data_IF_897839649082
#
_entry.id   IF_897839649082
#
_cell.length_a   1.000
_cell.length_b   1.000
_cell.length_c   1.000
_cell.angle_alpha   90.00
_cell.angle_beta   90.00
_cell.angle_gamma   90.00
#
_symmetry.space_group_name_H-M   'P 1'
#
loop_
_entity.id
_entity.type
_entity.pdbx_description
1 polymer ?
#
# COMPACT_ATOMS: atom_id res chain seq x y z
N UNK A 1 -26.05 -29.67 23.92
CA UNK A 1 -24.79 -30.24 23.45
C UNK A 1 -24.74 -29.62 22.08
N UNK A 2 -23.59 -28.06 21.81
CA UNK A 2 -23.45 -28.09 20.83
C UNK A 2 -21.80 -28.34 20.65
N UNK A 3 -21.46 -29.51 19.67
CA UNK A 3 -20.98 -29.99 19.20
C UNK A 3 -19.75 -28.94 18.25
N UNK A 4 -18.71 -28.54 18.50
CA UNK A 4 -17.79 -28.06 18.05
C UNK A 4 -16.85 -28.58 16.78
N UNK A 5 -18.01 -28.84 15.71
CA UNK A 5 -17.75 -29.15 14.50
C UNK A 5 -16.35 -28.32 14.12
N UNK A 6 -14.99 -28.66 13.82
CA UNK A 6 -14.17 -27.94 13.15
C UNK A 6 -14.62 -28.32 11.87
N UNK A 7 -14.89 -27.38 11.04
CA UNK A 7 -15.36 -27.46 9.29
C UNK A 7 -13.79 -27.24 9.19
N UNK A 8 -13.40 -28.29 8.39
CA UNK A 8 -12.88 -28.20 7.16
C UNK A 8 -13.37 -27.69 6.12
N UNK A 9 -13.90 -27.21 5.85
CA UNK A 9 -14.56 -26.83 4.75
C UNK A 9 -13.75 -27.09 3.69
N UNK A 10 -14.57 -28.34 2.66
CA UNK A 10 -13.38 -28.84 1.37
C UNK A 10 -12.74 -28.08 0.83
N UNK A 11 -11.41 -27.84 0.46
CA UNK A 11 -10.87 -26.99 -0.73
C UNK A 11 -11.80 -27.00 -2.19
N UNK A 12 -12.67 -26.00 -2.04
CA UNK A 12 -13.52 -25.72 -3.66
C UNK A 12 -12.37 -25.58 -4.74
N UNK A 13 -12.42 -27.31 -5.60
CA UNK A 13 -11.90 -26.86 -6.82
C UNK A 13 -11.71 -25.76 -7.15
N UNK A 14 -10.66 -24.95 -7.44
CA UNK A 14 -10.97 -23.29 -7.95
C UNK A 14 -9.75 -24.19 -9.64
N UNK A 15 -10.71 -24.51 -10.52
CA UNK A 15 -10.10 -24.52 -11.81
C UNK A 15 -8.71 -23.63 -11.99
N UNK A 16 -7.69 -23.73 -12.15
CA UNK A 16 -6.51 -23.13 -12.18
C UNK A 16 -6.43 -21.94 -12.91
N UNK A 17 -5.89 -20.37 -12.67
CA UNK A 17 -6.00 -19.55 -13.19
C UNK A 17 -5.02 -19.73 -14.05
N UNK A 18 -5.47 -19.58 -15.50
CA UNK A 18 -4.10 -19.71 -16.57
C UNK A 18 -2.88 -18.77 -16.89
N UNK A 19 -1.89 -19.16 -16.83
CA UNK A 19 -0.61 -18.37 -16.71
C UNK A 19 -1.02 -16.93 -17.89
N UNK A 20 -0.51 -15.90 -17.27
CA UNK A 20 -0.95 -14.82 -18.58
C UNK A 20 -0.04 -15.33 -19.80
N UNK A 21 -0.15 -14.89 -20.84
CA UNK A 21 -0.01 -15.11 -22.29
C UNK A 21 0.81 -13.69 -22.51
N UNK A 22 2.06 -13.78 -23.21
CA UNK A 22 2.49 -12.46 -23.32
C UNK A 22 2.94 -12.34 -22.23
N UNK A 23 3.33 -12.40 -21.44
CA UNK A 23 4.33 -11.86 -19.69
C UNK A 23 5.26 -12.19 -20.15
N UNK A 24 6.42 -11.35 -19.99
CA UNK A 24 7.51 -12.19 -19.81
C UNK A 24 8.73 -11.83 -18.96
N UNK A 25 9.49 -12.31 -18.77
CA UNK A 25 10.24 -11.77 -17.60
C UNK A 25 11.03 -10.23 -17.84
N UNK A 26 11.39 -10.50 -19.69
CA UNK A 26 12.18 -9.20 -19.61
C UNK A 26 10.97 -8.39 -19.84
N UNK A 27 11.07 -6.70 -19.53
CA UNK A 27 10.22 -5.81 -19.53
C UNK A 27 10.13 -5.25 -21.08
N UNK A 28 11.09 -5.33 -21.94
CA UNK A 28 11.33 -4.89 -23.37
C UNK A 28 10.52 -5.37 -24.24
N UNK A 29 9.95 -7.06 -23.86
CA UNK A 29 9.38 -7.81 -24.15
C UNK A 29 8.19 -8.51 -23.98
N UNK A 30 7.57 -7.53 -22.48
CA UNK A 30 6.42 -7.99 -22.07
C UNK A 30 5.28 -7.51 -22.59
N UNK A 31 3.96 -8.17 -22.01
CA UNK A 31 2.77 -7.21 -22.42
C UNK A 31 2.27 -7.28 -20.78
N UNK A 32 1.26 -6.75 -20.10
CA UNK A 32 0.97 -6.56 -19.15
C UNK A 32 -0.34 -7.89 -18.80
N UNK A 33 -0.64 -7.56 -17.57
CA UNK A 33 -1.11 -8.62 -17.09
C UNK A 33 -2.82 -8.74 -17.65
N UNK A 34 -3.29 -9.74 -18.07
CA UNK A 34 -4.51 -9.98 -18.70
C UNK A 34 -5.38 -9.04 -17.92
N UNK A 35 -6.97 -8.54 -18.79
CA UNK A 35 -7.88 -7.63 -18.30
C UNK A 35 -8.35 -8.68 -17.42
N UNK A 36 -8.78 -9.94 -17.51
CA UNK A 36 -9.35 -11.06 -16.61
C UNK A 36 -8.86 -11.05 -15.50
N UNK A 37 -7.36 -10.69 -15.01
CA UNK A 37 -6.35 -10.78 -13.91
C UNK A 37 -6.91 -9.66 -13.08
N UNK A 38 -7.81 -8.52 -13.49
CA UNK A 38 -8.55 -7.32 -12.72
C UNK A 38 -9.98 -7.28 -12.57
N UNK A 39 -10.47 -8.29 -13.26
CA UNK A 39 -12.31 -7.88 -13.02
C UNK A 39 -12.37 -9.29 -12.28
N UNK A 40 -11.72 -10.59 -12.69
CA UNK A 40 -12.01 -12.04 -12.40
C UNK A 40 -12.12 -11.73 -10.66
N UNK A 41 -12.96 -12.10 -10.05
CA UNK A 41 -13.28 -12.51 -8.49
C UNK A 41 -12.52 -14.25 -8.28
N UNK A 42 -12.13 -14.58 -9.19
CA UNK A 42 -11.45 -15.93 -8.91
C UNK A 42 -9.60 -15.23 -8.52
N UNK A 43 -9.34 -14.54 -9.14
CA UNK A 43 -8.05 -13.83 -9.36
C UNK A 43 -7.67 -13.25 -7.73
N UNK A 44 -9.05 -12.54 -7.65
CA UNK A 44 -9.04 -12.06 -6.53
C UNK A 44 -8.85 -12.72 -5.41
N UNK A 45 -9.85 -13.65 -5.03
CA UNK A 45 -9.80 -14.56 -3.84
C UNK A 45 -8.58 -15.35 -3.48
N UNK A 46 -7.33 -15.17 -4.71
CA UNK A 46 -6.42 -16.02 -5.17
C UNK A 46 -5.17 -14.98 -4.36
N UNK A 47 -5.50 -13.47 -4.64
CA UNK A 47 -4.97 -12.56 -4.24
C UNK A 47 -4.68 -12.37 -2.76
N UNK A 48 -6.31 -12.13 -2.66
CA UNK A 48 -6.45 -12.09 -0.76
C UNK A 48 -5.54 -13.37 -0.17
N UNK A 49 -5.28 -14.31 -0.67
CA UNK A 49 -4.38 -15.23 -0.04
C UNK A 49 -2.76 -15.83 -0.04
N UNK A 50 -2.29 -15.32 -1.09
CA UNK A 50 -1.04 -15.51 -1.88
C UNK A 50 -0.28 -13.92 -1.86
N UNK A 51 -1.38 -12.90 -1.94
CA UNK A 51 -0.55 -11.59 -2.01
C UNK A 51 -0.80 -10.86 -0.16
N UNK A 52 -2.61 -10.77 -0.10
CA UNK A 52 -2.64 -9.91 0.90
C UNK A 52 -2.17 -10.03 2.30
N UNK A 53 -2.46 -11.69 2.75
CA UNK A 53 -1.99 -12.54 4.01
C UNK A 53 -0.66 -12.86 4.23
N UNK A 54 0.52 -12.84 3.31
CA UNK A 54 2.07 -13.37 2.76
C UNK A 54 2.26 -11.85 3.03
N UNK A 55 2.13 -10.72 3.47
CA UNK A 55 2.98 -9.62 2.67
C UNK A 55 2.27 -8.55 4.38
N UNK A 56 3.05 -7.57 4.07
CA UNK A 56 3.12 -6.38 5.75
C UNK A 56 2.35 -5.60 4.81
N UNK A 57 0.85 -5.20 5.69
CA UNK A 57 -0.20 -4.46 5.40
C UNK A 57 0.13 -3.29 6.50
N UNK A 58 -0.20 -2.16 6.33
CA UNK A 58 -0.20 -0.51 6.97
C UNK A 58 -1.52 -0.89 7.48
N UNK A 59 -1.62 -0.52 9.16
CA UNK A 59 -2.77 -0.43 9.81
C UNK A 59 -2.65 0.44 10.30
N UNK A 60 -1.94 1.49 10.88
CA UNK A 60 -1.85 2.88 11.71
C UNK A 60 -0.67 3.29 12.30
N UNK A 61 -0.49 3.77 13.42
CA UNK A 61 0.50 4.39 13.82
C UNK A 61 0.89 3.77 15.57
N UNK A 62 1.99 3.74 15.51
CA UNK A 62 2.72 3.87 17.16
C UNK A 62 1.94 4.81 18.04
N UNK A 63 2.19 6.04 17.63
CA UNK A 63 1.22 6.82 18.60
C UNK A 63 -0.27 6.61 18.92
N UNK A 64 -1.21 5.89 18.33
CA UNK A 64 -2.00 5.36 18.69
C UNK A 64 -2.02 4.58 19.61
N UNK A 65 -1.08 4.08 19.83
CA UNK A 65 -0.66 3.05 20.92
C UNK A 65 0.58 3.02 21.69
N UNK A 66 0.97 4.51 22.43
CA UNK A 66 1.61 5.23 23.10
C UNK A 66 1.81 4.81 24.55
N UNK A 67 0.64 4.12 25.44
CA UNK A 67 0.61 3.85 25.94
C UNK A 67 0.33 2.06 26.32
N UNK A 68 0.46 1.00 27.70
CA UNK A 68 0.43 0.08 27.94
C UNK A 68 -1.30 0.10 28.21
N UNK A 69 -1.63 -1.05 27.63
CA UNK A 69 -3.34 -1.24 27.44
C UNK A 69 -4.02 -0.45 25.94
N UNK A 70 -3.24 -0.03 25.62
CA UNK A 70 -4.43 1.08 24.23
C UNK A 70 -4.14 0.24 22.69
N UNK A 71 -5.41 -0.37 22.35
CA UNK A 71 -5.45 -1.26 21.64
C UNK A 71 -6.29 -0.34 20.37
N UNK A 72 -6.26 -0.97 18.78
CA UNK A 72 -7.42 -0.61 17.89
C UNK A 72 -6.98 -1.61 17.28
N UNK A 73 -8.34 -1.80 16.42
CA UNK A 73 -8.86 -2.82 15.66
C UNK A 73 -8.65 -2.43 13.64
N UNK A 74 -8.39 -3.34 13.42
CA UNK A 74 -8.35 -2.92 11.64
C UNK A 74 -8.87 -4.26 10.89
N UNK A 75 -8.61 -4.22 10.01
CA UNK A 75 -8.68 -5.07 9.11
C UNK A 75 -8.15 -5.25 7.71
N UNK A 76 -7.74 -6.53 7.56
CA UNK A 76 -6.81 -7.04 6.51
C UNK A 76 -7.20 -7.97 5.12
N UNK A 77 -7.80 -7.31 4.74
CA UNK A 77 -9.45 -7.38 3.30
C UNK A 77 -10.13 -8.06 4.31
N UNK A 78 -10.21 -9.20 4.43
CA UNK A 78 -11.97 -9.82 5.06
C UNK A 78 -11.18 -10.50 6.71
N UNK A 79 -10.29 -9.83 7.47
CA UNK A 79 -9.38 -10.66 8.39
C UNK A 79 -9.42 -9.41 9.24
N UNK A 80 -10.21 -9.85 10.49
CA UNK A 80 -10.14 -9.34 11.72
C UNK A 80 -8.86 -9.19 12.41
N UNK A 81 -8.08 -8.05 12.51
CA UNK A 81 -7.38 -8.22 13.62
C UNK A 81 -7.32 -6.91 14.73
N UNK A 82 -6.32 -6.67 15.29
CA UNK A 82 -6.27 -6.28 16.60
C UNK A 82 -4.75 -5.67 16.97
N UNK A 83 -4.33 -4.91 17.50
CA UNK A 83 -3.29 -4.13 17.70
C UNK A 83 -2.86 -3.49 19.35
N UNK A 84 -2.01 -4.35 19.91
CA UNK A 84 -2.10 -4.02 21.54
C UNK A 84 -0.92 -3.81 21.79
N UNK A 85 -1.12 -2.13 22.77
CA UNK A 85 0.55 -2.39 23.90
C UNK A 85 0.44 -3.36 24.54
N UNK A 86 1.43 -3.97 25.11
CA UNK A 86 1.53 -4.68 26.39
C UNK A 86 1.75 -4.42 27.68
N UNK A 87 1.46 -4.37 28.53
CA UNK A 87 1.93 -3.79 30.32
C UNK A 87 3.64 -3.67 29.97
N UNK A 88 4.54 -4.51 29.23
CA UNK A 88 5.92 -4.40 29.34
C UNK A 88 6.09 -3.39 28.08
N UNK A 89 5.05 -2.74 27.38
CA UNK A 89 5.74 -2.02 26.30
C UNK A 89 5.98 -2.42 24.76
N UNK A 90 5.77 -3.83 24.45
CA UNK A 90 6.04 -4.51 23.45
C UNK A 90 4.59 -4.46 22.58
N UNK A 91 4.75 -4.04 21.49
CA UNK A 91 3.49 -4.01 20.40
C UNK A 91 3.27 -5.31 20.07
N UNK A 92 1.57 -6.05 19.73
CA UNK A 92 1.29 -7.63 19.73
C UNK A 92 -0.17 -7.07 18.77
N UNK A 93 0.02 -8.38 17.82
CA UNK A 93 -1.00 -8.23 17.06
C UNK A 93 -1.70 -9.61 17.02
N UNK A 94 -3.16 -9.49 17.30
CA UNK A 94 -3.87 -11.06 17.25
C UNK A 94 -5.08 -11.19 16.58
N UNK A 95 -5.57 -11.77 15.85
CA UNK A 95 -6.76 -12.21 15.01
C UNK A 95 -8.28 -11.81 16.11
N UNK A 96 -8.84 -10.87 15.80
CA UNK A 96 -10.08 -11.13 16.39
C UNK A 96 -10.97 -12.06 16.32
N UNK A 97 -11.06 -12.82 17.33
CA UNK A 97 -11.79 -14.17 17.73
C UNK A 97 -13.11 -13.61 18.31
N UNK A 98 -14.34 -13.69 18.01
CA UNK A 98 -15.38 -13.56 18.88
C UNK A 98 -14.95 -14.40 20.38
N UNK A 99 -14.25 -14.41 20.75
CA UNK A 99 -14.00 -14.93 22.14
C UNK A 99 -14.36 -14.36 23.54
N UNK A 100 -15.76 -14.17 23.82
CA UNK A 100 -16.32 -13.73 24.95
C UNK A 100 -15.46 -14.57 26.69
N UNK A 101 -14.51 -14.72 26.85
CA UNK A 101 -13.95 -15.35 28.09
C UNK A 101 -14.73 -16.66 28.56
N UNK A 102 -13.84 -17.48 28.69
CA UNK A 102 -14.22 -19.07 29.33
C UNK A 102 -15.27 -18.94 30.81
N UNK A 103 -16.19 -18.20 30.85
CA UNK A 103 -16.91 -18.50 32.48
C UNK A 103 -16.95 -19.89 32.74
N UNK A 104 -16.57 -20.81 33.87
CA UNK A 104 -17.06 -21.88 33.79
C UNK A 104 -16.05 -22.78 33.42
N UNK A 105 -15.07 -22.73 33.40
CA UNK A 105 -14.20 -23.82 32.72
C UNK A 105 -13.26 -24.42 33.83
N UNK A 106 -13.22 -24.23 35.04
CA UNK A 106 -12.51 -24.45 36.11
C UNK A 106 -12.59 -25.90 36.50
N UNK A 107 -13.95 -26.45 36.17
CA UNK A 107 -14.35 -28.10 36.54
C UNK A 107 -15.06 -28.88 35.07
N UNK A 108 -13.88 -28.51 34.53
CA UNK A 108 -13.95 -29.03 32.63
C UNK A 108 -12.87 -29.97 32.49
N UNK A 109 -13.27 -31.11 32.75
CA UNK A 109 -11.84 -32.30 33.05
C UNK A 109 -11.02 -32.43 31.41
N UNK A 110 -9.77 -32.26 31.43
CA UNK A 110 -8.85 -31.86 30.43
C UNK A 110 -8.78 -30.16 29.70
N UNK A 111 -9.83 -29.43 30.57
CA UNK A 111 -9.61 -28.10 29.49
C UNK A 111 -8.24 -27.10 30.07
N UNK A 112 -7.40 -27.08 29.10
CA UNK A 112 -6.59 -26.11 29.37
C UNK A 112 -6.60 -24.91 28.76
N UNK A 113 -6.58 -24.01 29.50
CA UNK A 113 -6.76 -22.34 29.01
C UNK A 113 -5.71 -21.79 28.04
N UNK A 114 -4.75 -22.44 28.03
CA UNK A 114 -3.55 -22.03 27.20
C UNK A 114 -3.82 -22.60 25.49
N UNK A 115 -4.59 -23.76 25.49
CA UNK A 115 -4.88 -24.34 24.42
C UNK A 115 -5.99 -23.10 23.46
N UNK A 116 -6.49 -22.11 24.40
CA UNK A 116 -7.46 -21.56 23.76
C UNK A 116 -6.77 -19.68 24.01
N UNK A 117 -5.85 -19.72 23.55
CA UNK A 117 -5.11 -18.26 23.62
C UNK A 117 -5.66 -17.66 22.26
N UNK A 118 -5.43 -16.33 22.14
CA UNK A 118 -5.79 -15.55 20.71
C UNK A 118 -4.58 -16.16 20.02
N UNK A 119 -4.89 -16.20 18.55
CA UNK A 119 -4.08 -16.93 17.47
C UNK A 119 -3.04 -15.17 16.92
N UNK A 120 -1.75 -15.53 17.29
CA UNK A 120 -0.80 -14.46 16.75
C UNK A 120 -0.73 -13.56 15.63
N UNK A 121 -0.75 -12.33 15.65
CA UNK A 121 -0.35 -12.08 14.18
C UNK A 121 1.02 -11.44 14.09
N UNK A 122 2.08 -11.44 13.11
CA UNK A 122 3.19 -10.46 13.01
C UNK A 122 2.64 -9.44 13.02
N UNK A 123 3.45 -8.37 14.08
CA UNK A 123 3.55 -6.87 14.03
C UNK A 123 4.99 -6.24 13.98
N UNK A 124 5.19 -5.24 13.14
CA UNK A 124 6.43 -4.51 13.07
C UNK A 124 6.07 -2.94 12.84
N UNK A 125 6.82 -2.49 12.83
CA UNK A 125 7.35 -1.06 12.83
C UNK A 125 7.92 0.01 11.97
N UNK A 126 7.51 0.73 10.99
CA UNK A 126 8.49 1.21 10.31
C UNK A 126 8.34 2.75 10.25
N UNK A 127 8.85 3.71 10.19
CA UNK A 127 8.93 5.29 10.39
C UNK A 127 7.79 5.99 11.68
N UNK A 128 7.73 4.83 12.50
CA UNK A 128 6.49 5.14 13.48
C UNK A 128 5.24 4.82 12.84
N UNK A 129 5.08 4.24 11.93
CA UNK A 129 3.75 3.24 11.52
C UNK A 129 3.88 1.93 11.59
N UNK A 130 2.80 1.46 12.07
CA UNK A 130 2.47 0.03 12.03
C UNK A 130 2.13 -0.82 11.49
N UNK A 131 2.97 -2.24 10.90
CA UNK A 131 2.40 -3.18 10.20
C UNK A 131 1.95 -4.20 10.48
N UNK A 132 1.51 -5.52 9.97
CA UNK A 132 0.89 -6.37 10.23
C UNK A 132 0.86 -7.21 9.30
N UNK A 133 1.09 -8.74 9.26
CA UNK A 133 1.60 -9.66 8.52
C UNK A 133 0.77 -11.44 9.12
N UNK A 134 0.15 -11.43 8.30
CA UNK A 134 -0.56 -12.88 8.97
C UNK A 134 0.17 -14.13 8.26
N UNK A 135 1.02 -13.92 7.94
CA UNK A 135 2.20 -15.44 7.19
C UNK A 135 3.07 -15.12 8.79
N UNK A 136 3.44 -16.06 9.59
CA UNK A 136 4.11 -16.02 10.87
C UNK A 136 5.48 -16.46 10.07
N UNK A 137 5.73 -16.76 9.13
CA UNK A 137 7.21 -17.16 8.46
C UNK A 137 7.95 -16.11 7.19
N UNK A 138 6.51 -15.18 7.31
CA UNK A 138 7.16 -13.67 6.35
C UNK A 138 8.75 -13.13 6.83
N UNK A 139 9.67 -12.39 5.94
CA UNK A 139 10.65 -11.78 5.99
C UNK A 139 10.09 -10.81 6.68
N UNK A 140 11.20 -10.16 7.36
CA UNK A 140 11.48 -8.99 8.52
C UNK A 140 10.84 -7.61 7.61
N UNK A 141 10.26 -7.08 7.94
CA UNK A 141 9.62 -5.86 7.71
C UNK A 141 10.96 -4.84 7.29
N UNK A 142 11.76 -4.63 8.31
CA UNK A 142 13.08 -4.02 8.12
C UNK A 142 13.89 -4.39 6.80
N UNK A 143 13.65 -5.77 6.32
CA UNK A 143 15.17 -6.34 5.70
C UNK A 143 14.51 -6.04 4.44
N UNK A 144 13.15 -6.06 4.35
CA UNK A 144 12.72 -6.06 2.85
C UNK A 144 12.46 -4.71 2.26
N UNK A 145 12.63 -3.51 3.70
CA UNK A 145 12.33 -2.22 3.54
C UNK A 145 13.84 -1.08 3.38
N UNK A 146 14.73 -1.67 4.03
CA UNK A 146 16.17 -1.07 4.52
C UNK A 146 16.10 0.14 3.69
N UNK A 147 16.81 -0.27 2.55
CA UNK A 147 16.92 0.37 1.20
C UNK A 147 16.12 1.96 0.91
N UNK A 148 14.66 1.28 1.16
CA UNK A 148 13.74 2.60 0.98
C UNK A 148 13.86 3.57 2.23
N UNK A 149 13.76 3.28 3.74
CA UNK A 149 13.53 3.82 4.60
C UNK A 149 14.72 4.46 4.79
N UNK A 150 15.94 4.22 4.28
CA UNK A 150 17.58 5.14 3.94
C UNK A 150 17.04 5.82 3.39
N UNK A 151 16.52 5.90 2.16
CA UNK A 151 16.52 6.81 0.99
C UNK A 151 15.53 8.30 1.60
N UNK A 152 13.89 7.61 1.83
CA UNK A 152 12.98 8.32 2.96
C UNK A 152 13.78 9.40 4.13
N UNK A 153 14.62 9.11 4.98
CA UNK A 153 15.44 9.07 5.83
C UNK A 153 16.61 10.11 5.25
N UNK A 154 16.57 10.55 4.27
CA UNK A 154 18.01 11.16 3.59
C UNK A 154 17.13 12.49 2.66
N UNK A 155 15.73 12.52 2.62
CA UNK A 155 14.68 13.53 2.23
C UNK A 155 14.30 14.19 3.60
N UNK A 156 13.76 13.07 4.73
CA UNK A 156 13.41 14.16 5.67
C UNK A 156 13.77 13.02 6.64
N UNK A 157 14.82 13.53 7.65
CA UNK A 157 15.76 12.56 8.50
C UNK A 157 14.71 12.02 10.05
N UNK A 158 13.87 12.87 10.49
CA UNK A 158 13.13 12.60 11.49
C UNK A 158 11.78 12.33 11.19
N UNK A 159 11.66 11.58 10.14
CA UNK A 159 10.07 10.86 9.44
C UNK A 159 9.70 10.24 10.98
N UNK A 160 9.72 9.51 12.15
CA UNK A 160 9.58 8.70 13.40
C UNK A 160 8.52 10.11 14.25
N UNK A 161 9.03 11.10 14.09
CA UNK A 161 8.94 11.95 14.96
C UNK A 161 7.42 12.77 14.50
N UNK A 162 6.93 12.50 12.91
CA UNK A 162 6.01 13.59 12.65
C UNK A 162 4.42 12.74 13.40
N UNK A 163 3.46 13.61 13.17
CA UNK A 163 2.19 13.29 13.54
C UNK A 163 0.86 13.26 12.61
N UNK A 164 0.73 12.15 12.75
CA UNK A 164 -0.89 12.73 11.47
C UNK A 164 -1.94 13.50 11.96
N UNK A 165 -2.31 14.13 11.23
CA UNK A 165 -2.85 15.60 10.66
C UNK A 165 -4.07 15.43 9.97
N UNK A 166 -4.17 14.81 9.16
CA UNK A 166 -4.89 14.60 8.19
C UNK A 166 -5.37 13.05 7.44
N UNK A 167 -5.99 12.48 7.52
CA UNK A 167 -6.57 11.31 6.98
C UNK A 167 -7.64 11.48 6.16
N UNK A 168 -7.58 11.05 4.62
CA UNK A 168 -8.79 11.15 3.69
C UNK A 168 -8.88 9.78 2.84
N UNK A 169 -10.04 9.40 3.02
CA UNK A 169 -10.55 8.01 2.45
C UNK A 169 -11.46 8.27 1.48
N UNK A 170 -11.28 7.63 0.09
CA UNK A 170 -12.10 7.82 -1.23
C UNK A 170 -12.36 6.20 -1.52
N UNK A 171 -13.51 6.15 -2.11
CA UNK A 171 -13.84 4.51 -2.35
C UNK A 171 -13.60 4.75 -4.29
N UNK A 172 -13.14 3.96 -5.09
CA UNK A 172 -13.31 3.88 -6.52
C UNK A 172 -13.21 2.95 -6.98
N UNK A 173 -14.01 3.16 -7.96
CA UNK A 173 -14.54 1.99 -9.02
C UNK A 173 -13.45 1.06 -9.90
N UNK A 174 -12.36 0.88 -9.46
CA UNK A 174 -11.21 -0.11 -9.78
C UNK A 174 -10.42 -0.95 -9.05
N UNK A 175 -9.82 -1.81 -9.68
CA UNK A 175 -8.79 -2.63 -9.13
C UNK A 175 -7.87 -2.03 -8.60
N UNK A 176 -7.52 -3.08 -7.42
CA UNK A 176 -6.21 -2.44 -6.37
C UNK A 176 -4.79 -1.89 -7.21
N UNK A 177 -4.86 -3.02 -8.66
CA UNK A 177 -3.31 -3.11 -9.10
C UNK A 177 -3.68 -1.90 -9.73
N UNK A 178 -5.12 -1.48 -10.13
CA UNK A 178 -5.04 -0.20 -11.38
C UNK A 178 -4.61 0.87 -10.77
N UNK A 179 -4.24 1.02 -9.27
CA UNK A 179 -4.09 2.41 -8.58
C UNK A 179 -2.84 2.14 -8.26
N UNK A 180 -1.69 0.52 -7.96
CA UNK A 180 -0.73 0.61 -8.18
C UNK A 180 -0.14 0.91 -9.66
N UNK A 181 -0.43 0.10 -10.71
CA UNK A 181 0.09 0.65 -11.83
C UNK A 181 0.33 1.93 -12.03
N UNK A 182 -0.86 2.88 -12.28
CA UNK A 182 -0.68 4.03 -11.97
C UNK A 182 0.46 4.96 -11.08
N UNK A 183 0.35 4.47 -9.76
CA UNK A 183 1.36 4.88 -8.63
C UNK A 183 2.86 4.78 -9.32
N UNK A 184 3.20 3.66 -10.20
CA UNK A 184 4.57 3.38 -10.29
C UNK A 184 4.87 3.68 -11.52
N UNK A 185 4.65 4.94 -12.63
CA UNK A 185 4.84 5.49 -13.36
C UNK A 185 4.58 6.75 -13.29
N UNK A 186 5.46 7.68 -14.10
CA UNK A 186 5.07 8.89 -14.36
C UNK A 186 4.65 9.29 -15.47
N UNK A 187 4.60 8.14 -16.83
CA UNK A 187 4.27 8.48 -18.24
C UNK A 187 2.68 9.14 -18.27
N UNK A 188 1.73 9.36 -17.24
CA UNK A 188 0.82 9.69 -17.65
C UNK A 188 0.64 11.10 -16.84
N UNK A 189 1.94 11.70 -16.16
CA UNK A 189 1.31 12.85 -15.25
C UNK A 189 1.32 14.03 -16.27
N UNK A 190 2.51 14.03 -17.66
CA UNK A 190 2.44 14.93 -18.48
C UNK A 190 0.89 15.47 -19.60
N UNK A 191 -0.11 14.53 -18.95
CA UNK A 191 -0.96 14.89 -19.43
C UNK A 191 -2.16 15.01 -18.59
N UNK A 192 -1.83 14.40 -17.64
CA UNK A 192 -3.29 14.16 -16.35
C UNK A 192 -3.35 15.24 -15.56
N UNK A 193 -1.53 15.57 -15.45
CA UNK A 193 -1.75 16.54 -13.85
C UNK A 193 -0.67 17.84 -14.20
N UNK A 194 -1.41 18.67 -15.11
CA UNK A 194 -0.65 19.74 -15.67
C UNK A 194 -0.29 20.94 -13.87
N UNK A 195 -0.32 20.43 -13.13
CA UNK A 195 0.02 21.59 -11.91
C UNK A 195 1.53 20.90 -11.11
N UNK A 196 1.11 19.32 -11.02
CA UNK A 196 2.32 18.89 -10.96
C UNK A 196 3.34 19.04 -11.76
N UNK A 197 3.34 19.12 -12.66
CA UNK A 197 4.34 18.86 -13.83
C UNK A 197 5.06 20.59 -13.90
N UNK A 198 4.19 21.83 -13.11
CA UNK A 198 4.70 22.75 -13.00
C UNK A 198 5.62 23.10 -11.53
N UNK A 199 5.26 21.94 -10.67
CA UNK A 199 6.08 21.78 -9.39
C UNK A 199 7.08 21.35 -9.24
N UNK A 200 7.11 20.12 -10.50
CA UNK A 200 8.70 19.46 -10.43
C UNK A 200 8.94 19.05 -11.47
N UNK A 201 10.78 19.60 -11.89
CA UNK A 201 11.64 19.13 -12.98
C UNK A 201 11.54 17.92 -13.46
N UNK A 202 11.08 17.60 -14.25
CA UNK A 202 11.03 16.12 -14.93
C UNK A 202 12.51 15.99 -15.53
N UNK A 203 12.99 17.17 -15.64
CA UNK A 203 14.53 16.52 -16.48
C UNK A 203 15.44 15.97 -15.21
N UNK A 204 15.47 16.48 -14.00
CA UNK A 204 15.62 15.74 -12.85
C UNK A 204 15.48 14.36 -11.97
N UNK A 205 14.57 13.64 -13.30
CA UNK A 205 13.97 12.54 -12.28
C UNK A 205 14.93 11.15 -12.43
N UNK A 206 14.65 10.73 -11.43
CA UNK A 206 15.67 9.82 -10.82
C UNK A 206 14.70 8.34 -10.55
N UNK A 207 15.10 7.24 -10.93
CA UNK A 207 14.28 5.63 -10.38
C UNK A 207 15.27 4.89 -9.95
N UNK A 208 14.97 4.29 -9.16
CA UNK A 208 15.52 3.29 -8.18
C UNK A 208 14.73 1.80 -7.56
N UNK A 209 15.02 0.49 -7.44
CA UNK A 209 14.04 -0.18 -7.41
C UNK A 209 15.04 -1.29 -5.89
N UNK A 210 13.97 -2.07 -5.43
CA UNK A 210 14.46 -3.55 -4.99
C UNK A 210 13.56 -4.04 -4.90
N UNK A 211 13.81 -5.27 -4.43
CA UNK A 211 13.00 -6.77 -4.83
C UNK A 211 11.08 -6.07 -4.79
N UNK A 212 11.34 -5.93 -3.74
CA UNK A 212 9.73 -5.11 -2.57
C UNK A 212 9.15 -3.55 -2.57
N UNK A 213 10.91 -3.02 -3.53
CA UNK A 213 10.13 -1.42 -3.13
C UNK A 213 10.46 -0.73 -4.74
N UNK A 214 10.13 0.44 -4.84
CA UNK A 214 10.58 1.31 -5.61
C UNK A 214 10.73 2.91 -5.48
N UNK A 215 11.99 3.68 -6.07
CA UNK A 215 11.72 4.62 -5.58
C UNK A 215 11.83 5.91 -6.68
N UNK A 216 11.53 6.67 -6.74
CA UNK A 216 10.99 8.29 -7.82
C UNK A 216 11.50 9.46 -6.88
N UNK A 217 12.53 10.16 -7.49
CA UNK A 217 13.17 11.28 -6.76
C UNK A 217 12.56 12.45 -8.16
N UNK A 218 12.77 13.56 -7.27
CA UNK A 218 12.38 15.16 -8.88
C UNK A 218 12.63 15.77 -7.69
N UNK A 219 13.69 17.05 -8.18
CA UNK A 219 13.47 18.10 -7.78
C UNK A 219 12.33 19.10 -8.01
N UNK A 220 12.20 20.11 -7.41
CA UNK A 220 11.22 21.32 -7.57
C UNK A 220 12.08 21.74 -8.39
N UNK A 221 10.61 22.41 -9.35
CA UNK A 221 11.31 23.40 -10.32
C UNK A 221 10.99 24.77 -10.12
N UNK A 222 9.87 25.56 -9.26
CA UNK A 222 9.93 26.67 -8.86
C UNK A 222 9.09 26.85 -7.50
N UNK A 223 9.74 27.95 -7.06
CA UNK A 223 9.03 28.30 -5.75
C UNK A 223 7.70 28.73 -6.06
N UNK A 224 7.37 29.73 -6.74
CA UNK A 224 6.11 29.97 -7.25
C UNK A 224 5.52 29.26 -8.45
N UNK A 225 4.74 27.93 -8.16
CA UNK A 225 4.14 27.45 -9.47
C UNK A 225 2.45 26.65 -8.96
N UNK A 226 1.59 25.84 -10.21
CA UNK A 226 0.51 26.03 -9.83
C UNK A 226 -0.13 25.11 -9.12
N UNK A 227 0.82 24.52 -8.20
CA UNK A 227 -0.13 23.24 -7.24
C UNK A 227 0.06 24.02 -6.08
N UNK A 228 1.08 24.47 -5.24
CA UNK A 228 1.29 25.34 -4.07
C UNK A 228 2.31 25.91 -3.78
N UNK A 229 2.22 27.12 -2.91
CA UNK A 229 3.83 27.67 -2.62
C UNK A 229 4.36 27.37 -2.02
N UNK A 230 5.95 27.40 -2.06
CA UNK A 230 7.23 26.75 -1.50
C UNK A 230 7.52 28.27 -1.28
N UNK A 231 8.43 27.78 0.11
CA UNK A 231 9.36 28.88 0.56
C UNK A 231 11.20 28.19 0.54
N UNK A 232 11.73 29.28 -0.23
CA UNK A 232 13.13 29.42 -0.30
C UNK A 232 13.92 28.76 1.51
N UNK A 233 13.14 28.56 2.24
CA UNK A 233 13.63 27.74 3.60
C UNK A 233 13.08 26.58 4.11
N UNK A 234 12.03 26.16 3.06
CA UNK A 234 11.61 24.92 3.20
C UNK A 234 12.22 23.72 3.08
N UNK A 235 12.33 23.04 4.34
CA UNK A 235 13.16 21.57 4.62
C UNK A 235 13.64 21.12 3.33
N UNK A 236 12.05 20.16 2.75
CA UNK A 236 12.80 19.26 1.48
C UNK A 236 12.17 20.30 0.30
N UNK A 237 13.36 20.14 -0.18
CA UNK A 237 13.70 20.55 -1.86
C UNK A 237 13.79 19.45 -2.51
N UNK A 238 13.77 18.30 -2.41
CA UNK A 238 13.36 17.02 -3.83
C UNK A 238 12.14 16.36 -3.38
N UNK A 239 11.02 15.87 -3.83
CA UNK A 239 9.97 15.02 -3.97
C UNK A 239 10.86 13.90 -3.82
N UNK A 240 10.17 12.67 -2.92
CA UNK A 240 10.48 11.45 -3.58
C UNK A 240 9.43 10.59 -3.03
N UNK A 241 8.97 9.71 -3.98
CA UNK A 241 7.51 8.75 -3.93
C UNK A 241 8.54 6.90 -3.86
N UNK A 242 7.91 6.70 -3.06
CA UNK A 242 8.19 5.23 -2.54
C UNK A 242 7.12 4.31 -2.47
N UNK A 243 7.01 3.27 -2.86
CA UNK A 243 6.38 2.00 -2.77
C UNK A 243 6.74 0.76 -2.29
N UNK A 244 5.92 0.30 -1.43
CA UNK A 244 6.54 -0.80 -0.64
C UNK A 244 5.46 -2.31 -1.02
N UNK A 245 5.73 -3.20 -1.44
CA UNK A 245 4.63 -4.54 -1.88
C UNK A 245 4.04 -4.75 -0.38
N UNK A 246 2.46 -5.37 -0.41
CA UNK A 246 1.98 -5.14 -1.96
C UNK A 246 1.28 -3.80 -2.50
N UNK A 247 0.55 -3.05 -1.79
CA UNK A 247 -0.29 -2.01 -1.43
C UNK A 247 -0.50 -0.53 -1.07
N UNK A 248 1.11 -0.11 -0.36
CA UNK A 248 1.47 1.13 -0.05
C UNK A 248 2.45 2.03 -0.24
N UNK A 249 2.36 3.19 -1.12
CA UNK A 249 2.95 4.07 -1.33
C UNK A 249 3.26 4.94 0.18
N UNK A 250 4.62 5.83 -0.29
CA UNK A 250 4.84 7.05 0.60
C UNK A 250 5.33 8.06 -0.41
N UNK A 251 4.67 9.54 0.52
CA UNK A 251 5.41 10.62 -0.55
C UNK A 251 5.65 11.66 0.44
N UNK A 252 7.15 12.06 0.37
CA UNK A 252 7.74 13.55 0.83
C UNK A 252 7.82 14.55 -0.38
N UNK A 253 6.93 15.70 -0.24
CA UNK A 253 6.95 16.12 -1.36
C UNK A 253 7.69 17.49 -0.68
N UNK A 254 7.71 18.39 -1.78
CA UNK A 254 8.48 19.65 -1.39
C UNK A 254 7.63 20.49 -0.46
N UNK A 255 8.45 21.41 0.27
CA UNK A 255 7.78 22.30 1.24
C UNK A 255 8.80 22.13 2.75
N UNK A 256 7.40 22.11 3.50
CA UNK A 256 7.75 21.33 4.95
C UNK A 256 8.41 20.55 5.00
N UNK A 257 8.98 19.46 6.71
CA UNK A 257 8.77 18.65 6.80
C UNK A 257 7.72 17.76 6.50
N UNK A 258 7.52 16.77 6.06
CA UNK A 258 6.11 15.80 5.34
C UNK A 258 6.71 14.67 5.49
N UNK A 259 5.52 13.89 5.72
CA UNK A 259 5.14 12.41 4.98
C UNK A 259 3.78 11.97 5.15
N UNK A 260 3.36 11.81 3.68
CA UNK A 260 2.18 11.37 2.66
C UNK A 260 2.51 9.30 3.14
N UNK A 261 1.52 9.31 3.53
CA UNK A 261 1.34 7.32 3.09
C UNK A 261 -0.16 7.30 2.20
N UNK A 262 -0.16 6.17 1.19
CA UNK A 262 -1.08 6.34 0.40
C UNK A 262 -1.33 4.61 0.91
N UNK A 263 -2.54 4.12 0.79
CA UNK A 263 -2.54 2.52 0.86
C UNK A 263 -3.83 2.10 -0.10
N UNK A 264 -3.77 1.57 -0.97
CA UNK A 264 -4.27 1.13 -1.72
C UNK A 264 -5.31 0.10 -1.80
N UNK A 265 -6.34 -0.47 -1.07
CA UNK A 265 -6.65 -1.30 -0.23
C UNK A 265 -7.84 -1.72 -0.98
N UNK A 266 -7.63 -2.78 -1.57
CA UNK A 266 -8.76 -3.99 -2.39
C UNK A 266 -9.97 -3.90 -1.17
N UNK A 267 -11.40 -3.65 -2.31
CA UNK A 267 -12.76 -3.85 -1.54
C UNK A 267 -13.11 -4.74 -2.11
N UNK A 268 -12.80 -5.12 -3.37
CA UNK A 268 -13.21 -6.08 -4.38
C UNK A 268 -12.58 -6.38 -5.62
N UNK A 269 -13.30 -7.61 -6.47
CA UNK A 269 -12.23 -7.48 -7.50
C UNK A 269 -11.77 -6.21 -8.57
N UNK A 270 -13.27 -5.39 -8.55
CA UNK A 270 -13.25 -4.28 -9.34
C UNK A 270 -13.51 -2.74 -8.71
N UNK A 271 -13.10 -2.79 -7.20
CA UNK A 271 -13.28 -2.20 -6.35
C UNK A 271 -12.02 -1.86 -5.30
N UNK A 272 -11.94 -0.37 -4.96
CA UNK A 272 -10.53 -0.33 -3.85
C UNK A 272 -11.24 1.03 -2.76
N UNK A 273 -10.41 1.11 -2.16
CA UNK A 273 -10.43 2.26 -0.72
C UNK A 273 -9.09 2.79 -0.88
N UNK A 274 -9.25 4.53 -1.41
CA UNK A 274 -7.96 4.78 -1.31
C UNK A 274 -7.66 5.39 0.20
N UNK A 275 -7.09 5.04 1.04
CA UNK A 275 -6.57 5.25 2.21
C UNK A 275 -5.25 6.02 1.99
N UNK A 276 -5.44 7.49 2.23
CA UNK A 276 -4.77 8.68 2.84
C UNK A 276 -4.59 9.57 3.86
N UNK A 277 -3.18 9.33 4.68
CA UNK A 277 -2.97 9.97 5.65
C UNK A 277 -1.67 11.17 5.61
N UNK A 278 -1.56 11.94 6.21
CA UNK A 278 -0.43 13.09 5.93
C UNK A 278 -0.05 13.49 7.06
N UNK A 279 1.03 13.52 7.66
CA UNK A 279 1.85 13.36 9.10
C UNK A 279 2.82 14.96 8.66
N UNK A 280 2.44 15.91 9.48
CA UNK A 280 3.66 17.12 9.91
C UNK A 280 4.04 16.76 11.28
N UNK A 281 4.62 17.88 11.33
CA UNK A 281 5.37 18.18 12.62
C UNK A 281 4.39 18.55 13.43
N UNK A 282 3.47 19.07 13.27
CA UNK A 282 1.84 19.12 14.26
C UNK A 282 0.92 18.52 13.93
N UNK A 283 -0.35 17.97 14.78
CA UNK A 283 -1.23 17.68 14.62
C UNK A 283 -2.64 18.89 13.97
N UNK A 284 -1.97 19.84 13.68
CA UNK A 284 -2.66 21.30 12.85
C UNK A 284 -1.62 21.81 11.94
N UNK A 285 -2.32 21.67 10.58
CA UNK A 285 -1.74 22.00 9.66
C UNK A 285 -1.27 23.86 9.66
N UNK A 286 -0.13 24.13 9.35
CA UNK A 286 0.22 25.39 9.03
C UNK A 286 -0.62 25.47 7.66
N UNK A 287 -0.44 26.83 7.62
CA UNK A 287 -0.76 27.47 6.30
C UNK A 287 -0.56 26.66 5.45
N UNK A 288 0.70 26.84 5.11
CA UNK A 288 1.94 26.26 3.78
C UNK A 288 1.57 24.57 3.51
N UNK A 289 1.00 24.08 4.81
CA UNK A 289 1.04 22.25 4.95
C UNK A 289 -0.80 22.34 4.30
N UNK A 290 -1.67 23.27 4.76
CA UNK A 290 -3.41 23.26 4.03
C UNK A 290 -2.95 23.43 3.15
N UNK A 291 -2.38 24.23 1.91
CA UNK A 291 -2.25 24.33 1.15
C UNK A 291 -1.66 23.45 0.08
N UNK A 292 -0.85 22.75 0.98
CA UNK A 292 -0.47 21.28 0.13
C UNK A 292 -1.60 20.15 0.55
N UNK A 293 -2.27 20.33 1.58
CA UNK A 293 -3.56 19.09 1.70
C UNK A 293 -4.41 19.77 0.61
N UNK A 294 -4.87 20.96 0.29
CA UNK A 294 -6.12 21.12 -0.51
C UNK A 294 -5.82 20.88 -1.83
N UNK A 295 -4.21 21.33 -2.40
CA UNK A 295 -4.17 20.69 -3.90
C UNK A 295 -4.38 19.10 -3.90
N UNK A 296 -3.48 18.60 -2.67
CA UNK A 296 -3.45 16.88 -3.54
C UNK A 296 -5.00 16.57 -3.27
N UNK A 297 -5.65 16.76 -2.34
CA UNK A 297 -6.96 16.19 -2.02
C UNK A 297 -7.97 16.51 -2.84
N UNK A 298 -8.02 17.53 -3.31
CA UNK A 298 -9.27 19.06 -4.60
C UNK A 298 -8.52 19.03 -5.95
N UNK A 299 -7.17 18.31 -6.01
CA UNK A 299 -6.76 18.62 -7.44
C UNK A 299 -6.31 16.90 -8.41
N UNK A 300 -4.73 16.66 -7.64
CA UNK A 300 -4.41 15.70 -7.72
C UNK A 300 -4.66 14.36 -7.70
N UNK A 301 -5.70 14.06 -6.35
CA UNK A 301 -6.32 12.42 -6.24
C UNK A 301 -7.41 12.72 -6.88
N UNK A 302 -7.98 13.32 -7.27
CA UNK A 302 -9.67 13.14 -8.27
C UNK A 302 -9.35 13.42 -9.69
N UNK A 303 -7.73 14.01 -10.26
CA UNK A 303 -7.37 13.35 -11.10
C UNK A 303 -7.09 12.38 -11.90
N UNK A 304 -6.06 11.47 -10.43
CA UNK A 304 -5.51 9.97 -10.68
C UNK A 304 -6.87 9.21 -10.49
N UNK A 305 -7.80 9.15 -10.04
CA UNK A 305 -9.10 8.63 -9.32
C UNK A 305 -9.72 8.42 -10.96
N UNK A 306 -9.82 9.67 -11.63
CA UNK A 306 -10.79 9.55 -12.72
C UNK A 306 -10.01 8.76 -13.96
N UNK A 307 -8.13 8.60 -14.09
CA UNK A 307 -7.58 7.51 -14.71
C UNK A 307 -8.10 6.00 -14.29
N UNK A 308 -8.02 5.80 -12.68
CA UNK A 308 -8.36 4.84 -12.06
C UNK A 308 -9.50 4.23 -12.79
N UNK A 309 -10.69 4.58 -12.55
CA UNK A 309 -12.23 4.36 -13.41
C UNK A 309 -12.38 3.83 -14.81
N UNK A 310 -11.72 5.15 -15.57
CA UNK A 310 -11.35 5.08 -17.13
C UNK A 310 -10.42 3.90 -17.66
N UNK A 311 -9.41 3.36 -16.48
CA UNK A 311 -8.56 2.19 -17.11
C UNK A 311 -9.73 1.00 -16.87
N UNK A 312 -10.59 0.83 -15.88
CA UNK A 312 -11.29 -0.26 -15.04
C UNK A 312 -12.25 0.00 -16.10
N UNK A 313 -12.90 0.64 -16.76
CA UNK A 313 -13.88 0.51 -17.98
C UNK A 313 -13.60 -0.14 -18.80
N UNK A 314 -12.01 -0.03 -19.57
CA UNK A 314 -10.98 -0.27 -20.43
C UNK A 314 -10.97 -1.56 -20.19
N UNK A 315 -10.57 -2.32 -19.46
CA UNK A 315 -9.91 -3.69 -18.91
C UNK A 315 -11.68 -4.18 -18.74
N UNK A 316 -12.60 -4.07 -18.79
CA UNK A 316 -13.92 -4.60 -19.01
C UNK A 316 -14.50 -4.66 -20.59
N UNK A 317 -13.73 -3.91 -21.49
CA UNK A 317 -14.20 -4.23 -22.87
C UNK A 317 -13.63 -5.09 -23.64
N UNK A 318 -14.43 -5.74 -24.66
CA UNK A 318 -14.06 -7.34 -25.03
C UNK A 318 -13.49 -6.84 -26.50
N UNK A 319 -12.86 -5.49 -26.55
CA UNK A 319 -11.77 -5.16 -27.87
C UNK A 319 -10.49 -5.26 -27.20
N UNK A 320 -10.16 -5.39 -25.57
CA UNK A 320 -8.84 -5.48 -24.94
C UNK A 320 -8.73 -6.83 -24.17
N UNK A 321 -7.23 -7.19 -24.60
CA UNK A 321 -7.22 -8.51 -23.32
C UNK A 321 -5.95 -7.78 -22.97
N UNK A 322 -4.92 -7.14 -23.48
CA UNK A 322 -3.49 -6.48 -22.59
C UNK A 322 -2.60 -5.50 -23.76
N UNK A 323 -2.43 -4.61 -22.61
CA UNK A 323 -1.30 -3.50 -23.21
C UNK A 323 0.22 -4.37 -23.59
N UNK A 324 0.66 -3.17 -24.53
CA UNK A 324 2.42 -3.47 -24.13
C UNK A 324 3.01 -2.46 -23.34
N UNK A 325 3.74 -3.18 -22.45
CA UNK A 325 4.68 -2.10 -21.92
C UNK A 325 5.52 -0.64 -22.26
N UNK A 326 5.57 0.20 -21.85
CA UNK A 326 6.64 1.43 -23.08
C UNK A 326 8.27 1.22 -21.79
N UNK A 327 8.67 0.28 -22.21
CA UNK A 327 10.13 0.31 -21.60
C UNK A 327 11.21 1.52 -22.21
N UNK A 328 11.73 2.73 -21.60
CA UNK A 328 12.81 3.11 -21.82
C UNK A 328 13.57 3.35 -21.03
N UNK A 329 14.70 2.62 -20.25
CA UNK A 329 15.41 2.83 -19.52
C UNK A 329 16.26 4.39 -19.65
N UNK A 330 16.65 4.78 -20.70
CA UNK A 330 17.02 6.22 -21.06
C UNK A 330 16.02 7.69 -20.88
N UNK A 331 14.98 6.89 -20.32
CA UNK A 331 13.76 7.94 -20.29
C UNK A 331 13.51 7.65 -19.05
N UNK A 332 13.79 7.36 -17.88
CA UNK A 332 13.12 6.10 -16.92
C UNK A 332 11.80 7.47 -16.60
N UNK A 333 11.47 8.42 -16.86
CA UNK A 333 10.20 9.09 -16.48
C UNK A 333 9.21 9.05 -17.70
N UNK A 334 9.50 8.45 -18.79
CA UNK A 334 8.92 7.65 -19.66
C UNK A 334 8.75 6.31 -19.69
N UNK A 335 8.97 5.87 -18.30
CA UNK A 335 9.11 4.29 -18.43
C UNK A 335 8.32 3.38 -17.66
N UNK A 336 7.74 2.49 -17.69
CA UNK A 336 6.81 1.29 -16.84
C UNK A 336 7.39 0.27 -16.90
N UNK A 337 8.50 0.22 -16.14
CA UNK A 337 9.79 -0.67 -16.08
C UNK A 337 9.52 -1.17 -14.26
N UNK A 338 9.03 -0.32 -13.78
CA UNK A 338 7.86 -0.55 -12.30
C UNK A 338 7.10 -1.16 -11.86
N UNK A 339 5.97 -0.50 -12.88
CA UNK A 339 4.74 -1.70 -13.40
C UNK A 339 5.06 -2.97 -13.54
N UNK A 340 5.81 -3.26 -14.50
CA UNK A 340 6.37 -4.46 -14.74
C UNK A 340 6.54 -5.05 -13.58
N UNK A 341 7.35 -4.94 -12.67
CA UNK A 341 7.97 -5.19 -11.76
C UNK A 341 7.56 -5.56 -10.46
N UNK A 342 6.25 -4.86 -10.56
CA UNK A 342 5.10 -4.95 -9.35
C UNK A 342 4.06 -5.98 -10.48
N UNK A 343 4.02 -5.88 -11.89
CA UNK A 343 2.80 -7.10 -12.29
C UNK A 343 3.82 -8.77 -12.80
N UNK A 344 5.00 -8.80 -12.34
CA UNK A 344 5.78 -9.76 -11.94
C UNK A 344 5.52 -10.63 -10.25
N UNK A 345 5.86 -9.54 -9.57
CA UNK A 345 5.15 -9.87 -8.48
C UNK A 345 4.00 -10.33 -8.13
N UNK A 346 2.88 -9.75 -8.68
CA UNK A 346 1.38 -10.40 -8.36
C UNK A 346 1.82 -11.51 -9.37
N UNK A 347 2.07 -11.69 -10.84
CA UNK A 347 1.94 -12.96 -11.28
C UNK A 347 3.09 -14.13 -10.65
N UNK A 348 3.87 -13.78 -10.34
CA UNK A 348 5.08 -15.31 -9.26
C UNK A 348 3.93 -15.49 -8.36
N UNK A 349 2.72 -14.59 -6.84
CA UNK A 349 2.26 -14.86 -6.02
C UNK A 349 1.17 -15.52 -6.49
N UNK A 350 0.39 -15.25 -7.28
CA UNK A 350 -0.74 -15.98 -8.02
C UNK A 350 -0.10 -17.41 -8.52
N UNK A 351 0.69 -17.80 -9.32
CA UNK A 351 1.27 -19.06 -9.85
C UNK A 351 2.05 -19.71 -8.50
N UNK A 352 2.42 -19.33 -7.19
CA UNK A 352 3.61 -20.03 -6.58
C UNK A 352 2.80 -21.65 -6.46
N UNK A 353 1.40 -21.98 -6.63
CA UNK A 353 0.99 -23.02 -6.19
C UNK A 353 0.47 -23.71 -7.35
N UNK A 354 0.84 -23.72 -8.10
CA UNK A 354 0.35 -23.84 -9.88
C UNK A 354 1.54 -25.35 -10.08
#
# INVERSE_FOLDING_TARGET
>A
MIGIHCHNKPMTDYEPIPPPTNFHDQAEHSWTLPANWYTDSKVFEKEKKQIFYKNWWYVGTVRQLSKPGQIFTTTVVDQEVFVIRGEDNVLRAFYQENFRGTRGVKDIEDFNPSNFGLESVRVETLVGLVFVNLDANADALTDISESMVKDMRAYCPRLDDLVLSKSYELQTAANWKTLVDNNLESYHSAVAHPSLMGLLDYSTFEVWEDRFTTCHAMTNSNLDNPAYKLDSKDSVKRAIYSWLWPNTAFFIAPGPKNLGVFQMVPTGPESSLQRWEFYFENEQPTESEQAYLDWTINTLIPEDTALYENVQHGLRSQGYSQGRFVINRNRPEWSEHHVHQFQTLVRDAIMADC
#
